data_IF_291030817606
#
_entry.id   IF_291030817606
#
_cell.length_a   1.000
_cell.length_b   1.000
_cell.length_c   1.000
_cell.angle_alpha   90.00
_cell.angle_beta   90.00
_cell.angle_gamma   90.00
#
_symmetry.space_group_name_H-M   'P 1'
#
loop_
_entity.id
_entity.type
_entity.pdbx_description
1 polymer ?
#
# COMPACT_ATOMS: atom_id res chain seq x y z
N UNK A 1 -21.05 79.77 -48.95
CA UNK A 1 -22.01 79.07 -49.23
C UNK A 1 -21.70 78.04 -48.39
N UNK A 2 -22.35 77.97 -46.97
CA UNK A 2 -22.41 77.05 -45.63
C UNK A 2 -23.01 75.91 -45.73
N UNK A 3 -22.42 74.54 -45.33
CA UNK A 3 -23.61 73.92 -45.78
C UNK A 3 -23.81 73.36 -44.04
N UNK A 4 -24.65 72.94 -43.28
CA UNK A 4 -25.09 72.82 -42.24
C UNK A 4 -24.27 71.87 -41.54
N UNK A 5 -24.24 71.91 -40.33
CA UNK A 5 -23.51 70.99 -38.84
C UNK A 5 -24.85 69.90 -38.55
N UNK A 6 -25.21 68.50 -38.45
CA UNK A 6 -26.07 67.97 -38.02
C UNK A 6 -25.17 67.22 -36.86
N UNK A 7 -25.39 67.54 -35.61
CA UNK A 7 -25.45 66.65 -34.11
C UNK A 7 -26.00 65.06 -34.45
N UNK A 8 -25.01 64.62 -34.17
CA UNK A 8 -25.83 62.80 -33.53
C UNK A 8 -25.34 62.94 -32.20
N UNK A 9 -26.14 62.57 -31.54
CA UNK A 9 -26.05 62.37 -30.32
C UNK A 9 -26.04 60.65 -30.02
N UNK A 10 -24.92 60.36 -29.41
CA UNK A 10 -24.14 59.16 -29.40
C UNK A 10 -24.65 58.87 -27.54
N UNK A 11 -25.56 58.49 -27.21
CA UNK A 11 -26.18 57.75 -25.79
C UNK A 11 -25.16 56.73 -25.76
N UNK A 12 -24.20 56.57 -25.07
CA UNK A 12 -23.98 55.08 -25.14
C UNK A 12 -23.87 54.29 -23.52
N UNK A 13 -24.91 53.73 -23.92
CA UNK A 13 -25.45 52.54 -22.88
C UNK A 13 -24.07 51.60 -22.57
N UNK A 14 -23.34 52.27 -20.92
CA UNK A 14 -22.45 51.36 -20.75
C UNK A 14 -23.15 50.09 -19.82
N UNK A 15 -23.37 48.93 -20.83
CA UNK A 15 -23.76 47.52 -20.71
C UNK A 15 -22.84 47.14 -19.21
N UNK A 16 -23.19 47.00 -17.99
CA UNK A 16 -22.02 46.33 -16.91
C UNK A 16 -22.48 45.17 -17.01
N UNK A 17 -21.71 44.34 -17.68
CA UNK A 17 -21.61 43.24 -17.79
C UNK A 17 -21.15 42.52 -16.43
N UNK A 18 -22.02 42.43 -15.34
CA UNK A 18 -21.34 41.05 -14.14
C UNK A 18 -21.12 39.92 -14.49
N UNK A 19 -20.07 39.63 -14.79
CA UNK A 19 -19.70 37.94 -15.02
C UNK A 19 -19.74 37.59 -13.17
N UNK A 20 -21.00 36.97 -12.70
CA UNK A 20 -20.57 36.28 -11.54
C UNK A 20 -19.71 34.85 -12.08
N UNK A 21 -18.94 35.00 -11.64
CA UNK A 21 -17.81 33.54 -11.06
C UNK A 21 -18.79 33.30 -10.06
N UNK A 22 -19.39 32.01 -10.67
CA UNK A 22 -19.36 30.91 -9.41
C UNK A 22 -18.27 30.25 -9.68
N UNK A 23 -18.10 30.44 -8.16
CA UNK A 23 -16.42 29.74 -8.33
C UNK A 23 -17.42 28.11 -7.76
N UNK A 24 -17.49 27.46 -8.65
CA UNK A 24 -17.65 25.86 -8.01
C UNK A 24 -16.96 25.68 -7.11
N UNK A 25 -17.45 25.68 -5.86
CA UNK A 25 -16.96 25.15 -4.75
C UNK A 25 -17.04 23.51 -4.93
N UNK A 26 -16.30 23.19 -5.92
CA UNK A 26 -16.03 21.11 -6.09
C UNK A 26 -15.77 21.27 -4.53
N UNK A 27 -16.83 20.67 -4.08
CA UNK A 27 -16.68 20.55 -2.74
C UNK A 27 -15.65 19.12 -2.37
N UNK A 28 -14.46 19.12 -1.78
CA UNK A 28 -13.87 17.52 -1.85
C UNK A 28 -14.54 17.08 -1.32
N UNK A 29 -15.48 15.95 -1.90
CA UNK A 29 -16.70 14.91 -1.17
C UNK A 29 -15.33 13.80 -0.83
N UNK A 30 -15.24 13.39 0.34
CA UNK A 30 -14.58 12.27 0.64
C UNK A 30 -15.01 11.00 0.10
N UNK A 31 -14.31 10.13 -0.36
CA UNK A 31 -14.89 8.81 -0.89
C UNK A 31 -15.33 8.28 0.10
N UNK A 32 -14.78 8.17 1.66
CA UNK A 32 -15.43 7.36 2.49
C UNK A 32 -16.53 7.44 3.33
N UNK A 33 -16.67 8.94 2.90
CA UNK A 33 -17.58 9.83 4.27
C UNK A 33 -19.18 8.93 4.04
N UNK A 34 -19.59 8.64 2.63
CA UNK A 34 -20.96 7.92 2.48
C UNK A 34 -20.62 6.76 2.96
N UNK A 35 -19.62 6.02 2.69
CA UNK A 35 -19.71 4.48 3.24
C UNK A 35 -20.17 4.15 4.52
N UNK A 36 -21.39 3.36 5.06
CA UNK A 36 -21.65 2.90 6.85
C UNK A 36 -21.54 1.43 7.07
N UNK A 37 -21.21 1.22 5.73
CA UNK A 37 -21.19 -0.63 6.08
C UNK A 37 -20.31 -0.98 5.82
N UNK A 38 -19.82 -2.23 7.19
CA UNK A 38 -18.67 -3.13 7.04
C UNK A 38 -19.29 -4.56 6.40
N UNK A 39 -18.88 -5.03 5.76
CA UNK A 39 -19.49 -6.52 5.04
C UNK A 39 -18.36 -7.40 5.27
N UNK A 40 -18.32 -8.75 6.15
CA UNK A 40 -17.27 -9.55 5.56
C UNK A 40 -17.55 -10.38 4.89
N UNK A 41 -16.67 -10.14 3.75
CA UNK A 41 -16.51 -10.89 2.44
C UNK A 41 -16.52 -12.62 2.70
N UNK A 42 -15.14 -12.88 3.58
CA UNK A 42 -14.82 -13.98 4.03
C UNK A 42 -13.93 -14.07 4.97
N UNK A 43 -13.48 -15.13 5.39
CA UNK A 43 -12.32 -15.92 6.14
C UNK A 43 -11.07 -16.04 5.15
N UNK A 44 -9.82 -15.36 5.84
CA UNK A 44 -8.69 -15.70 4.77
C UNK A 44 -7.62 -16.63 5.73
N UNK A 45 -8.24 -17.46 6.31
CA UNK A 45 -7.64 -18.98 6.94
C UNK A 45 -8.18 -19.91 6.16
N UNK A 46 -6.90 -20.55 5.43
CA UNK A 46 -6.51 -21.85 4.87
C UNK A 46 -6.45 -22.75 5.52
N UNK A 47 -6.97 -24.03 4.78
CA UNK A 47 -6.58 -25.51 5.23
C UNK A 47 -5.72 -25.50 6.69
N UNK A 48 -4.59 -25.24 6.08
CA UNK A 48 -3.47 -25.63 7.29
C UNK A 48 -3.41 -24.29 8.47
N UNK A 49 -4.60 -23.55 8.38
CA UNK A 49 -4.75 -22.60 9.78
C UNK A 49 -4.48 -21.41 9.64
N UNK A 50 -3.06 -21.33 8.34
CA UNK A 50 -2.43 -19.68 8.47
C UNK A 50 -3.27 -18.60 8.89
N UNK A 51 -2.93 -17.80 9.49
CA UNK A 51 -3.29 -16.73 10.35
C UNK A 51 -2.82 -15.03 9.82
N UNK A 52 -3.20 -13.96 10.71
CA UNK A 52 -2.82 -12.85 10.25
C UNK A 52 -2.60 -12.58 8.74
N UNK A 53 -3.74 -12.13 7.89
CA UNK A 53 -3.71 -11.79 6.59
C UNK A 53 -3.01 -10.00 6.82
N UNK A 54 -2.27 -9.53 5.90
CA UNK A 54 -1.53 -8.34 5.62
C UNK A 54 -1.81 -7.90 4.23
N UNK A 55 -0.85 -8.61 3.00
CA UNK A 55 -0.87 -7.77 2.10
C UNK A 55 -1.95 -8.24 1.16
N UNK A 56 -2.69 -7.22 0.11
CA UNK A 56 -3.80 -7.31 -0.41
C UNK A 56 -3.66 -6.56 -1.52
N UNK A 57 -3.12 -7.32 -2.66
CA UNK A 57 -3.79 -7.42 -4.50
C UNK A 57 -4.84 -7.98 -5.52
N UNK A 58 -5.50 -6.76 -6.13
CA UNK A 58 -6.46 -7.23 -6.80
C UNK A 58 -5.67 -8.10 -8.32
N UNK A 59 -6.07 -8.84 -8.55
CA UNK A 59 -5.71 -9.85 -9.58
C UNK A 59 -6.07 -9.00 -10.95
N UNK A 60 -4.97 -8.79 -11.96
CA UNK A 60 -5.28 -7.68 -12.78
C UNK A 60 -5.67 -8.22 -14.10
N UNK A 61 -5.57 -10.17 -14.66
CA UNK A 61 -5.92 -10.40 -15.82
C UNK A 61 -5.56 -12.17 -15.33
N UNK A 62 -6.70 -12.67 -16.36
CA UNK A 62 -6.35 -14.14 -15.80
C UNK A 62 -5.83 -15.09 -16.43
N UNK A 63 -5.29 -15.72 -15.45
CA UNK A 63 -4.05 -16.61 -16.33
C UNK A 63 -3.58 -17.84 -14.79
N UNK A 64 -3.56 -18.90 -15.59
CA UNK A 64 -3.21 -20.17 -14.45
C UNK A 64 -4.47 -20.33 -13.70
N UNK A 65 -4.12 -20.06 -12.12
CA UNK A 65 -4.58 -19.94 -11.18
C UNK A 65 -5.13 -18.50 -10.91
N UNK A 66 -4.92 -17.70 -11.06
CA UNK A 66 -5.23 -16.29 -11.03
C UNK A 66 -6.33 -16.14 -11.91
N UNK A 67 -7.53 -15.47 -11.07
CA UNK A 67 -8.99 -15.12 -11.79
C UNK A 67 -9.00 -13.52 -11.44
N UNK A 68 -8.92 -12.67 -13.03
CA UNK A 68 -9.20 -11.56 -12.53
C UNK A 68 -10.55 -10.93 -11.83
N UNK A 69 -9.89 -9.61 -10.81
CA UNK A 69 -10.99 -9.14 -10.47
C UNK A 69 -11.16 -9.67 -9.14
N UNK A 70 -10.60 -10.68 -8.90
CA UNK A 70 -10.22 -11.11 -7.44
C UNK A 70 -9.18 -10.51 -6.54
N UNK A 71 -9.26 -11.04 -5.61
CA UNK A 71 -8.22 -10.36 -4.45
C UNK A 71 -7.35 -11.48 -3.78
N UNK A 72 -6.17 -11.23 -3.95
CA UNK A 72 -4.87 -12.18 -3.33
C UNK A 72 -4.61 -11.33 -1.89
N UNK A 73 -4.67 -12.47 -0.74
CA UNK A 73 -3.80 -11.86 0.20
C UNK A 73 -3.24 -12.71 1.05
N UNK A 74 -2.11 -11.94 1.67
CA UNK A 74 -0.86 -13.06 2.21
C UNK A 74 -1.64 -13.05 3.24
N UNK A 75 -1.35 -14.09 4.52
CA UNK A 75 -1.35 -14.63 5.43
C UNK A 75 0.45 -14.84 6.18
N UNK A 76 0.48 -14.34 6.95
CA UNK A 76 1.76 -14.34 7.37
C UNK A 76 2.37 -14.89 8.77
N UNK A 77 1.27 -15.65 9.23
CA UNK A 77 1.39 -16.40 10.51
C UNK A 77 1.40 -17.35 10.01
N UNK A 78 1.64 -18.78 10.97
CA UNK A 78 1.06 -20.07 10.90
C UNK A 78 -0.30 -20.23 11.92
N UNK A 79 -0.77 -21.56 12.35
CA UNK A 79 -2.22 -21.81 12.89
C UNK A 79 -1.53 -21.43 14.37
N UNK A 80 0.25 -21.65 14.76
CA UNK A 80 -0.16 -21.35 16.27
C UNK A 80 0.11 -19.72 16.83
N UNK A 81 -0.15 -18.65 15.13
CA UNK A 81 0.32 -17.55 15.38
C UNK A 81 1.60 -16.83 15.59
N UNK A 82 2.68 -17.82 15.25
CA UNK A 82 4.08 -16.99 14.99
C UNK A 82 4.47 -16.07 14.25
N UNK A 83 4.29 -15.47 14.87
CA UNK A 83 4.77 -14.02 13.35
C UNK A 83 6.15 -14.44 12.35
N UNK A 84 5.81 -14.12 11.19
CA UNK A 84 6.54 -14.64 10.04
C UNK A 84 6.60 -16.05 9.41
N UNK A 85 6.06 -16.83 9.90
CA UNK A 85 5.81 -18.54 10.24
C UNK A 85 5.03 -18.69 8.75
N UNK A 86 3.78 -17.97 8.43
CA UNK A 86 3.02 -18.10 7.77
C UNK A 86 3.47 -18.49 6.30
N UNK A 87 2.77 -19.42 5.45
CA UNK A 87 3.35 -19.14 3.87
C UNK A 87 2.19 -19.10 2.50
N UNK A 88 1.25 -19.28 3.05
CA UNK A 88 0.29 -19.25 2.15
C UNK A 88 -0.34 -17.76 1.63
N UNK A 89 -0.69 -17.89 0.88
CA UNK A 89 -1.60 -16.41 -0.19
C UNK A 89 -2.81 -17.33 -0.83
N UNK A 90 -4.07 -16.74 -0.10
CA UNK A 90 -5.54 -16.86 -0.30
C UNK A 90 -5.75 -15.95 -1.85
N UNK A 91 -6.73 -16.31 -2.49
CA UNK A 91 -7.63 -15.87 -3.56
C UNK A 91 -9.13 -15.59 -3.30
N UNK A 92 -9.65 -14.37 -3.14
CA UNK A 92 -10.80 -14.30 -2.26
C UNK A 92 -11.69 -13.40 -3.82
N UNK A 93 -13.02 -13.51 -4.41
CA UNK A 93 -13.66 -13.03 -5.18
C UNK A 93 -14.70 -12.07 -4.41
N UNK A 94 -14.97 -10.94 -4.74
CA UNK A 94 -15.71 -10.00 -4.32
C UNK A 94 -17.26 -10.82 -3.52
N UNK A 95 -17.47 -11.85 -3.99
CA UNK A 95 -18.54 -12.46 -3.79
C UNK A 95 -17.95 -13.72 -3.08
N UNK A 96 -17.24 -13.34 -1.89
CA UNK A 96 -17.04 -14.23 -0.87
C UNK A 96 -16.25 -15.69 -1.20
N UNK A 97 -15.64 -16.42 -2.44
CA UNK A 97 -15.70 -17.95 -3.14
C UNK A 97 -14.16 -17.41 -2.83
N UNK A 98 -13.57 -18.49 -2.16
CA UNK A 98 -12.61 -18.59 -1.64
C UNK A 98 -11.59 -19.82 -2.16
N UNK A 99 -10.17 -19.63 -2.76
CA UNK A 99 -9.62 -20.78 -3.06
C UNK A 99 -8.00 -20.30 -2.97
N UNK A 100 -7.00 -21.52 -2.42
CA UNK A 100 -5.71 -21.32 -2.16
C UNK A 100 -5.04 -21.19 -3.34
N UNK A 101 -4.55 -19.64 -3.42
CA UNK A 101 -3.68 -19.64 -4.75
C UNK A 101 -2.15 -20.29 -4.49
N UNK A 102 -1.18 -20.20 -3.31
CA UNK A 102 -0.05 -20.38 -3.20
C UNK A 102 0.37 -20.95 -1.84
N UNK A 103 1.08 -21.83 -1.79
CA UNK A 103 1.95 -22.18 -0.37
C UNK A 103 3.19 -22.02 -0.73
N UNK A 104 3.95 -20.84 -0.05
CA UNK A 104 5.06 -21.00 -0.06
C UNK A 104 5.96 -22.21 0.19
N UNK A 105 7.09 -22.79 -0.79
CA UNK A 105 7.52 -23.98 -0.02
C UNK A 105 9.31 -23.22 0.63
N UNK A 106 9.73 -23.02 1.60
CA UNK A 106 10.75 -22.33 2.30
C UNK A 106 12.05 -23.16 1.34
N UNK A 107 11.98 -24.31 1.21
CA UNK A 107 12.95 -24.74 0.42
C UNK A 107 13.43 -24.27 -1.25
N UNK A 108 12.17 -24.15 -1.56
CA UNK A 108 12.37 -23.36 -2.87
C UNK A 108 12.49 -22.09 -3.33
N UNK A 109 13.23 -20.94 -1.79
CA UNK A 109 13.25 -19.98 -1.98
C UNK A 109 15.05 -19.49 -1.20
N UNK A 110 15.54 -18.48 -2.44
CA UNK A 110 16.99 -18.42 -2.06
C UNK A 110 16.97 -17.27 -1.27
N UNK A 111 16.12 -16.76 -0.43
CA UNK A 111 16.10 -15.55 0.30
C UNK A 111 16.87 -15.60 1.55
N UNK A 112 18.17 -14.69 1.60
CA UNK A 112 19.21 -14.83 2.84
C UNK A 112 19.14 -15.15 4.27
N UNK A 113 17.50 -14.45 4.26
CA UNK A 113 16.80 -14.64 5.89
C UNK A 113 15.70 -15.69 5.60
N UNK A 114 15.70 -16.49 4.87
CA UNK A 114 14.67 -17.39 4.51
C UNK A 114 12.83 -17.14 4.06
N UNK A 115 12.17 -17.62 4.53
CA UNK A 115 10.91 -17.00 4.28
C UNK A 115 10.48 -16.61 6.20
N UNK A 116 9.86 -15.26 5.87
CA UNK A 116 9.59 -14.98 7.10
C UNK A 116 8.24 -13.33 6.67
N UNK A 117 8.27 -12.89 7.23
CA UNK A 117 6.57 -12.02 7.08
C UNK A 117 6.46 -11.68 5.88
N UNK A 118 5.90 -12.30 5.27
CA UNK A 118 4.94 -11.94 3.80
C UNK A 118 3.86 -11.15 3.46
N UNK A 119 4.27 -9.97 4.07
CA UNK A 119 3.34 -8.65 4.22
C UNK A 119 3.04 -8.32 2.84
N UNK A 120 4.02 -7.65 1.87
CA UNK A 120 4.71 -6.81 0.77
C UNK A 120 3.42 -7.67 -0.02
N UNK A 121 2.94 -7.66 -1.06
CA UNK A 121 2.10 -8.59 -2.23
C UNK A 121 1.63 -7.35 -3.21
N UNK A 122 1.69 -7.98 -4.16
CA UNK A 122 1.60 -7.65 -6.22
C UNK A 122 1.10 -8.57 -6.57
N UNK A 123 0.20 -8.26 -7.93
CA UNK A 123 0.03 -9.16 -9.07
C UNK A 123 0.23 -8.52 -9.86
N UNK A 124 1.12 -9.04 -11.35
CA UNK A 124 1.11 -8.59 -12.32
C UNK A 124 0.12 -8.58 -13.47
N UNK A 125 0.34 -8.40 -14.65
CA UNK A 125 -0.89 -8.41 -15.65
C UNK A 125 -0.24 -9.22 -16.48
N UNK A 126 0.92 -9.57 -16.43
CA UNK A 126 1.76 -10.94 -16.76
C UNK A 126 1.31 -11.95 -15.94
N UNK A 127 0.55 -12.61 -15.01
CA UNK A 127 0.50 -13.39 -14.82
C UNK A 127 1.30 -13.61 -13.36
N UNK A 128 2.68 -13.02 -12.87
CA UNK A 128 3.77 -13.07 -11.83
C UNK A 128 2.98 -12.44 -10.21
N UNK A 129 3.13 -13.29 -9.09
CA UNK A 129 3.01 -12.38 -7.71
C UNK A 129 4.13 -12.43 -7.48
N UNK A 130 4.23 -11.17 -7.07
CA UNK A 130 5.18 -11.00 -6.01
C UNK A 130 5.47 -10.45 -4.60
N UNK A 131 5.80 -11.28 -3.72
CA UNK A 131 5.42 -11.18 -2.44
C UNK A 131 6.63 -11.05 -1.51
N UNK A 132 6.84 -9.50 -0.74
CA UNK A 132 8.22 -9.52 0.07
C UNK A 132 8.54 -10.45 1.00
N UNK A 133 9.63 -10.93 1.53
CA UNK A 133 10.01 -11.51 2.73
C UNK A 133 10.90 -10.75 3.73
N UNK A 134 10.11 -10.37 4.56
CA UNK A 134 10.48 -9.86 5.94
C UNK A 134 11.08 -11.20 6.47
N UNK A 135 12.62 -11.07 6.95
CA UNK A 135 13.50 -12.23 8.08
C UNK A 135 12.79 -12.27 8.88
N UNK A 136 12.58 -13.44 9.53
CA UNK A 136 11.96 -13.82 10.63
C UNK A 136 13.04 -14.94 11.55
N UNK A 137 13.38 -15.20 12.59
CA UNK A 137 14.31 -16.28 13.23
C UNK A 137 12.86 -17.17 13.28
N UNK A 138 13.21 -18.51 14.33
CA UNK A 138 12.69 -19.41 14.80
C UNK A 138 11.35 -18.89 15.81
N UNK A 139 10.51 -19.27 15.92
CA UNK A 139 8.71 -18.74 16.18
C UNK A 139 8.68 -17.56 16.25
N UNK A 140 9.02 -16.80 15.00
CA UNK A 140 8.77 -15.38 15.02
C UNK A 140 9.12 -14.65 15.61
N UNK A 141 10.61 -14.64 15.78
CA UNK A 141 11.73 -14.16 16.65
C UNK A 141 12.41 -12.57 15.47
N UNK A 142 12.45 -11.65 16.01
CA UNK A 142 13.36 -10.59 15.02
C UNK A 142 14.71 -11.19 14.93
N UNK A 143 15.01 -11.04 13.69
CA UNK A 143 16.39 -11.67 12.81
C UNK A 143 17.29 -10.43 11.95
N UNK A 144 18.07 -10.34 12.44
CA UNK A 144 19.01 -9.67 11.88
C UNK A 144 19.81 -10.50 10.59
N UNK A 145 19.04 -9.84 9.18
CA UNK A 145 19.48 -10.54 8.19
C UNK A 145 18.80 -9.63 7.04
N UNK A 146 19.06 -10.06 5.62
CA UNK A 146 18.79 -9.35 4.29
C UNK A 146 17.13 -10.23 4.31
N UNK A 147 16.07 -10.03 3.87
CA UNK A 147 14.99 -9.96 3.46
C UNK A 147 15.37 -10.13 1.64
N UNK A 148 14.21 -10.42 0.70
CA UNK A 148 13.62 -11.04 -0.32
C UNK A 148 12.53 -10.62 -1.21
N UNK A 149 12.31 -10.77 -2.76
CA UNK A 149 11.14 -10.62 -2.83
C UNK A 149 11.01 -12.19 -3.49
N UNK A 150 10.02 -12.71 -3.15
CA UNK A 150 9.61 -14.15 -3.88
C UNK A 150 9.07 -13.96 -5.08
N UNK A 151 9.16 -14.18 -6.31
CA UNK A 151 8.34 -14.67 -7.80
C UNK A 151 7.48 -15.82 -7.45
N UNK A 152 5.95 -15.66 -7.74
CA UNK A 152 5.63 -16.38 -7.92
C UNK A 152 4.94 -16.77 -9.77
N UNK A 153 4.87 -17.72 -10.55
CA UNK A 153 3.93 -17.51 -11.84
C UNK A 153 2.45 -17.72 -11.13
N UNK A 154 2.38 -17.81 -12.05
CA UNK A 154 0.52 -17.85 -11.83
C UNK A 154 -0.30 -19.40 -12.02
N UNK A 155 0.52 -20.34 -11.72
CA UNK A 155 0.14 -21.26 -10.74
C UNK A 155 0.14 -21.66 -9.34
N UNK A 156 0.59 -20.14 -8.74
CA UNK A 156 1.54 -20.16 -7.55
C UNK A 156 3.22 -20.62 -6.65
N UNK A 157 3.51 -21.19 -8.32
CA UNK A 157 4.83 -21.54 -7.46
C UNK A 157 5.93 -21.18 -7.68
N UNK A 158 6.91 -20.89 -6.67
CA UNK A 158 8.03 -20.54 -6.68
C UNK A 158 8.97 -20.48 -7.85
N UNK A 159 9.20 -19.47 -8.65
CA UNK A 159 9.66 -19.35 -9.81
C UNK A 159 11.11 -18.61 -9.85
N UNK A 160 11.52 -17.23 -9.00
CA UNK A 160 12.48 -16.64 -8.77
C UNK A 160 12.77 -15.89 -7.51
N UNK A 161 13.77 -15.83 -6.81
CA UNK A 161 13.96 -15.25 -5.72
C UNK A 161 14.82 -14.16 -5.70
N UNK A 162 14.71 -12.67 -5.72
CA UNK A 162 15.25 -11.17 -5.92
C UNK A 162 15.72 -10.84 -4.39
N UNK A 163 17.39 -10.73 -4.51
CA UNK A 163 17.60 -10.15 -3.15
C UNK A 163 18.97 -9.45 -3.07
N UNK A 164 19.19 -8.85 -2.28
CA UNK A 164 20.36 -7.78 -1.99
C UNK A 164 19.38 -6.40 -2.95
N UNK A 165 20.04 -5.70 -3.57
CA UNK A 165 19.63 -4.52 -4.52
C UNK A 165 18.77 -3.87 -3.69
N UNK A 166 19.00 -3.34 -3.02
CA UNK A 166 18.64 -2.37 -1.56
C UNK A 166 17.14 -2.97 -0.64
N UNK A 167 16.83 -4.56 -0.78
CA UNK A 167 15.63 -5.28 -0.29
C UNK A 167 16.51 -5.48 0.87
N UNK A 168 16.00 -5.35 2.39
CA UNK A 168 16.87 -5.65 3.44
C UNK A 168 15.14 -6.52 4.63
N UNK A 169 14.36 -5.10 4.52
CA UNK A 169 12.90 -5.97 4.95
C UNK A 169 11.91 -5.25 4.21
N UNK A 170 11.68 -5.53 3.40
CA UNK A 170 10.75 -5.68 2.72
C UNK A 170 9.00 -5.99 3.14
N UNK A 171 8.46 -4.58 3.75
CA UNK A 171 6.99 -4.35 4.51
C UNK A 171 5.75 -4.21 3.71
N UNK A 172 6.33 -3.21 2.67
CA UNK A 172 5.53 -3.46 2.03
C UNK A 172 5.78 -2.80 0.16
N UNK A 173 4.75 -2.74 -0.93
CA UNK A 173 5.04 -2.71 -2.00
C UNK A 173 3.49 -2.58 -3.17
N UNK A 174 4.01 -1.42 -3.84
CA UNK A 174 3.42 -0.96 -4.82
C UNK A 174 4.11 -1.82 -6.49
N UNK A 175 2.99 -1.23 -7.89
CA UNK A 175 3.89 -1.46 -8.73
C UNK A 175 3.02 -0.57 -9.93
N UNK A 176 3.95 0.01 -11.13
CA UNK A 176 3.67 0.73 -11.89
C UNK A 176 3.89 -0.62 -13.29
N UNK A 177 2.72 -1.35 -13.78
CA UNK A 177 2.45 -2.63 -14.26
C UNK A 177 2.51 -2.02 -15.75
N UNK A 178 3.55 -2.00 -16.76
CA UNK A 178 3.66 -1.90 -18.14
C UNK A 178 3.60 -3.38 -18.78
N UNK A 179 3.23 -3.48 -20.05
CA UNK A 179 3.15 -4.93 -20.73
C UNK A 179 4.86 -5.76 -20.72
N UNK A 180 5.88 -4.95 -20.80
CA UNK A 180 7.15 -5.00 -20.76
C UNK A 180 8.08 -4.72 -19.64
N UNK A 181 7.77 -4.13 -18.77
CA UNK A 181 8.71 -3.73 -18.14
C UNK A 181 7.87 -3.24 -16.80
N UNK A 182 8.18 -3.36 -15.43
CA UNK A 182 7.56 -3.41 -14.37
C UNK A 182 8.37 -2.67 -13.60
N UNK A 183 7.96 -1.43 -12.50
CA UNK A 183 8.39 -0.55 -11.72
C UNK A 183 8.10 -1.02 -9.96
N UNK A 184 8.74 -1.40 -9.20
CA UNK A 184 8.34 -1.99 -7.99
C UNK A 184 8.86 -0.78 -7.46
N UNK A 185 7.73 -0.49 -6.54
CA UNK A 185 7.95 0.70 -4.70
C UNK A 185 8.02 -0.10 -3.40
N UNK A 186 9.13 -0.83 -2.89
CA UNK A 186 9.37 -1.39 -1.78
C UNK A 186 9.82 -0.42 -0.57
N UNK A 187 9.04 -0.86 0.25
CA UNK A 187 9.14 0.01 2.40
C UNK A 187 10.30 -1.07 2.58
N UNK A 188 10.76 -0.13 3.36
CA UNK A 188 12.22 -1.57 3.96
C UNK A 188 12.24 -0.87 5.49
N UNK A 189 12.16 -1.81 6.10
CA UNK A 189 12.15 -1.56 7.93
C UNK A 189 13.08 -2.34 8.56
N UNK A 190 14.19 -2.87 8.24
CA UNK A 190 15.27 -3.44 9.06
C UNK A 190 16.47 -3.14 8.47
N UNK A 191 16.52 -1.98 8.67
CA UNK A 191 18.33 -1.40 8.37
C UNK A 191 19.01 -1.08 9.49
N UNK A 192 19.46 -1.88 10.73
CA UNK A 192 20.08 -1.49 11.75
C UNK A 192 18.93 -2.11 13.13
N UNK A 193 17.69 -2.19 12.60
CA UNK A 193 17.37 -2.03 13.89
C UNK A 193 17.29 -3.16 14.74
N UNK A 194 17.65 -4.42 14.86
CA UNK A 194 17.90 -5.33 15.58
C UNK A 194 19.08 -4.87 16.30
N UNK A 195 20.45 -4.27 15.99
CA UNK A 195 21.61 -3.75 16.42
C UNK A 195 21.03 -2.69 16.85
N UNK A 196 20.33 -2.02 17.34
CA UNK A 196 19.21 -0.62 18.31
C UNK A 196 18.53 -1.26 19.40
N UNK A 197 18.53 -2.35 19.31
CA UNK A 197 17.80 -3.10 20.96
C UNK A 197 16.57 -2.39 21.02
N UNK A 198 15.51 -2.10 20.05
CA UNK A 198 14.18 -1.38 20.79
C UNK A 198 14.20 0.10 20.12
N UNK A 199 15.60 0.56 20.40
CA UNK A 199 15.51 2.13 20.04
C UNK A 199 15.38 2.83 18.47
N UNK A 200 14.86 4.10 18.15
CA UNK A 200 14.84 4.48 16.91
C UNK A 200 16.02 4.64 16.37
N UNK A 201 15.84 4.13 15.15
CA UNK A 201 17.12 4.34 14.06
C UNK A 201 16.47 5.23 12.91
N UNK A 202 16.88 6.26 12.11
CA UNK A 202 16.88 6.73 10.87
C UNK A 202 17.28 5.69 9.94
N UNK A 203 16.95 4.32 9.55
CA UNK A 203 17.42 3.85 8.99
C UNK A 203 16.27 2.99 7.22
N UNK A 204 15.59 3.83 7.74
CA UNK A 204 13.63 3.11 6.69
C UNK A 204 13.68 3.50 5.77
N UNK A 205 14.09 2.77 4.24
CA UNK A 205 14.21 3.13 3.06
C UNK A 205 12.82 2.78 1.90
N UNK A 206 12.61 3.71 1.16
CA UNK A 206 11.96 3.08 -0.08
C UNK A 206 12.77 2.23 -1.47
N UNK A 207 13.02 1.66 -1.66
CA UNK A 207 13.76 0.77 -2.88
C UNK A 207 12.81 1.13 -4.30
N UNK A 208 12.90 1.49 -5.54
CA UNK A 208 12.34 1.07 -6.74
C UNK A 208 13.16 -0.05 -7.15
N UNK A 209 12.76 -0.50 -7.70
CA UNK A 209 13.54 -1.77 -8.49
C UNK A 209 12.60 -2.08 -9.87
N UNK A 210 13.16 -2.06 -10.86
CA UNK A 210 12.98 -1.68 -12.27
C UNK A 210 13.32 -3.29 -12.88
N UNK A 211 11.54 -3.90 -13.53
CA UNK A 211 11.88 -5.47 -13.83
C UNK A 211 11.70 -5.51 -15.59
N UNK A 212 12.09 -6.02 -16.21
CA UNK A 212 11.87 -6.87 -17.59
C UNK A 212 11.20 -7.83 -17.05
N UNK A 213 10.04 -7.15 -18.31
CA UNK A 213 8.86 -8.67 -18.12
C UNK A 213 8.83 -9.43 -19.18
N UNK A 214 10.04 -10.24 -19.19
CA UNK A 214 9.45 -11.01 -20.57
C UNK A 214 8.53 -12.04 -20.42
N UNK A 215 8.30 -12.97 -22.05
CA UNK A 215 7.05 -13.94 -22.46
C UNK A 215 6.92 -14.82 -21.28
N UNK A 216 8.46 -15.52 -21.60
CA UNK A 216 8.36 -16.95 -21.28
C UNK A 216 9.56 -17.53 -19.93
N UNK A 217 9.56 -16.25 -18.92
CA UNK A 217 10.66 -16.04 -17.97
C UNK A 217 10.17 -15.94 -17.29
N UNK A 218 11.02 -15.58 -15.54
CA UNK A 218 10.16 -14.90 -14.70
C UNK A 218 10.73 -13.35 -14.88
N UNK A 219 10.26 -12.52 -14.12
CA UNK A 219 10.76 -11.02 -14.28
C UNK A 219 12.06 -10.92 -13.71
N UNK A 220 13.06 -10.02 -14.90
CA UNK A 220 14.69 -9.79 -14.74
C UNK A 220 14.78 -8.43 -13.80
N UNK A 221 15.51 -8.32 -13.11
CA UNK A 221 15.82 -7.17 -11.86
C UNK A 221 17.01 -6.28 -13.20
N UNK A 222 16.66 -5.21 -13.62
CA UNK A 222 17.43 -4.44 -14.46
C UNK A 222 17.92 -3.44 -13.74
N UNK A 223 17.33 -2.74 -12.87
CA UNK A 223 18.03 -1.62 -12.04
C UNK A 223 17.52 -1.97 -10.78
N UNK A 224 18.03 -1.22 -9.85
CA UNK A 224 17.39 -0.89 -8.23
C UNK A 224 18.26 0.36 -7.94
N UNK A 225 17.48 1.47 -7.17
CA UNK A 225 17.44 2.52 -6.70
C UNK A 225 17.14 3.17 -5.14
N UNK A 226 17.84 3.79 -4.20
CA UNK A 226 16.94 4.21 -2.99
C UNK A 226 16.23 5.58 -3.70
N UNK A 227 14.61 5.60 -3.54
CA UNK A 227 13.92 6.72 -3.93
C UNK A 227 13.57 7.62 -2.49
N UNK A 228 13.96 6.57 -1.31
CA UNK A 228 13.47 7.44 -0.16
C UNK A 228 13.88 6.76 0.79
N UNK A 229 14.51 7.60 1.73
CA UNK A 229 15.48 7.42 2.90
C UNK A 229 15.40 7.97 3.94
N UNK A 230 16.17 7.39 5.76
CA UNK A 230 16.21 8.49 6.58
C UNK A 230 14.39 8.19 7.21
N UNK A 231 13.97 7.52 7.24
CA UNK A 231 12.82 6.90 7.56
C UNK A 231 12.71 6.62 8.91
N UNK A 232 12.42 6.89 10.22
CA UNK A 232 12.40 6.44 11.57
C UNK A 232 11.64 4.56 11.49
N UNK A 233 13.01 3.59 12.49
CA UNK A 233 12.01 2.59 12.56
C UNK A 233 12.64 1.64 13.40
N UNK A 234 12.40 0.36 14.18
CA UNK A 234 12.69 0.03 15.72
C UNK A 234 11.97 -0.90 15.79
N UNK A 235 12.92 -2.06 16.25
CA UNK A 235 11.89 -3.14 16.75
C UNK A 235 11.12 -3.18 17.30
N UNK A 236 9.60 -3.80 17.56
CA UNK A 236 9.27 -3.55 18.04
C UNK A 236 8.02 -5.11 18.53
N UNK A 237 7.94 -5.17 20.00
CA UNK A 237 7.21 -6.17 20.74
C UNK A 237 5.78 -6.91 19.96
N UNK A 238 5.22 -5.94 19.31
CA UNK A 238 3.89 -6.69 18.98
C UNK A 238 4.35 -6.92 17.46
N UNK A 239 4.38 -5.76 16.62
CA UNK A 239 4.41 -5.93 15.22
C UNK A 239 6.43 -6.59 14.48
N UNK A 240 7.19 -6.99 15.91
CA UNK A 240 8.40 -7.41 15.13
C UNK A 240 9.53 -5.88 14.94
N UNK A 241 9.42 -5.59 14.25
CA UNK A 241 9.29 -4.51 13.54
C UNK A 241 8.29 -3.51 13.15
N UNK A 242 9.10 -1.97 13.37
CA UNK A 242 8.02 -1.28 12.52
C UNK A 242 8.82 0.32 12.02
N UNK A 243 8.52 0.89 10.94
CA UNK A 243 9.37 1.83 9.97
C UNK A 243 8.31 2.08 8.76
N UNK A 244 8.77 2.73 7.85
CA UNK A 244 7.62 3.10 6.69
C UNK A 244 7.21 1.72 6.14
N UNK A 245 5.97 1.83 6.12
CA UNK A 245 5.09 1.03 5.95
C UNK A 245 4.33 0.75 4.66
N UNK A 246 2.62 0.72 4.70
CA UNK A 246 1.97 1.06 3.47
C UNK A 246 2.43 2.01 2.40
N UNK A 247 2.44 1.78 0.81
CA UNK A 247 3.01 2.64 -0.25
C UNK A 247 1.95 2.47 -1.16
N UNK A 248 1.63 3.86 -1.72
CA UNK A 248 1.01 3.64 -3.33
C UNK A 248 1.37 4.70 -4.20
N UNK A 249 1.34 4.33 -5.48
CA UNK A 249 2.10 5.58 -6.32
C UNK A 249 0.71 5.93 -6.92
N UNK A 250 1.02 7.09 -7.43
CA UNK A 250 0.20 7.78 -8.23
C UNK A 250 0.58 8.07 -9.36
N UNK A 251 0.03 7.17 -10.37
CA UNK A 251 0.63 7.45 -11.75
C UNK A 251 0.58 8.72 -12.38
N UNK A 252 -0.42 9.34 -12.84
CA UNK A 252 -0.88 10.94 -12.56
C UNK A 252 0.03 12.27 -12.50
N UNK A 253 0.23 12.13 -10.76
CA UNK A 253 1.30 13.34 -10.33
C UNK A 253 2.65 12.18 -10.24
N UNK A 254 3.01 11.15 -10.81
CA UNK A 254 4.07 10.41 -10.00
C UNK A 254 4.64 10.88 -9.05
N UNK A 255 3.83 11.16 -8.14
CA UNK A 255 3.89 10.50 -6.51
C UNK A 255 3.84 9.77 -5.95
N UNK A 256 5.08 8.88 -5.30
CA UNK A 256 4.59 7.67 -4.21
C UNK A 256 4.49 8.06 -3.13
N UNK A 257 3.50 7.61 -2.27
CA UNK A 257 2.76 8.35 -0.90
C UNK A 257 3.22 7.00 0.00
N UNK A 258 3.62 7.41 1.15
CA UNK A 258 4.80 6.25 2.51
C UNK A 258 3.89 6.86 3.35
N UNK A 259 3.38 5.34 3.98
CA UNK A 259 2.68 5.82 5.74
C UNK A 259 4.09 5.38 6.28
N UNK A 260 4.53 6.42 7.39
CA UNK A 260 5.30 7.04 8.01
C UNK A 260 5.13 6.41 9.18
N UNK A 261 5.20 5.25 10.08
CA UNK A 261 3.86 4.56 10.70
C UNK A 261 4.68 5.26 12.62
N UNK A 262 6.05 5.45 12.80
CA UNK A 262 6.58 6.07 13.72
C UNK A 262 6.00 6.97 14.22
N UNK A 263 6.20 7.82 13.10
CA UNK A 263 5.72 9.50 13.45
C UNK A 263 4.07 9.82 12.95
N UNK A 264 3.48 8.93 12.37
CA UNK A 264 1.80 9.15 12.63
C UNK A 264 1.48 9.97 11.12
N UNK A 265 2.65 9.89 10.25
CA UNK A 265 2.55 10.46 9.28
C UNK A 265 2.90 9.98 7.41
N UNK A 266 1.87 10.61 6.77
CA UNK A 266 1.80 10.57 5.06
C UNK A 266 2.97 11.07 4.55
N UNK A 267 4.26 10.55 3.79
CA UNK A 267 4.89 11.33 2.78
C UNK A 267 4.98 11.34 1.56
N UNK A 268 5.00 11.98 0.72
CA UNK A 268 5.18 12.31 -0.73
C UNK A 268 6.64 11.85 -1.17
N UNK A 269 6.86 11.00 -1.89
CA UNK A 269 7.89 11.42 -2.74
C UNK A 269 8.06 11.76 -4.08
N UNK A 270 8.32 12.75 -4.96
CA UNK A 270 7.66 13.66 -6.07
C UNK A 270 9.09 12.54 -6.88
N UNK A 271 8.08 12.79 -8.44
CA UNK A 271 8.63 12.02 -9.26
C UNK A 271 9.37 10.88 -9.40
N UNK A 272 8.75 9.57 -8.50
CA UNK A 272 9.35 8.57 -8.17
C UNK A 272 10.23 7.90 -8.90
N UNK A 273 9.57 7.69 -9.84
CA UNK A 273 9.86 6.80 -11.06
C UNK A 273 11.04 6.91 -11.59
N UNK A 274 11.25 8.21 -11.94
CA UNK A 274 12.53 8.85 -12.74
C UNK A 274 13.89 9.38 -11.21
N UNK A 275 13.53 9.11 -9.86
CA UNK A 275 14.44 9.67 -9.36
C UNK A 275 16.00 8.40 -9.50
N UNK A 276 17.03 9.33 -9.26
CA UNK A 276 18.80 8.91 -9.17
C UNK A 276 18.86 8.74 -8.10
N UNK A 277 18.27 9.53 -6.87
CA UNK A 277 18.79 9.86 -6.04
C UNK A 277 17.55 10.12 -4.76
N UNK A 278 17.63 9.83 -3.73
CA UNK A 278 16.89 9.51 -2.45
C UNK A 278 16.38 11.24 -2.30
N UNK A 279 15.34 11.12 -2.24
CA UNK A 279 14.66 12.50 -1.52
C UNK A 279 14.34 12.76 0.26
N UNK A 280 15.24 12.14 0.19
CA UNK A 280 15.23 11.93 2.19
C UNK A 280 14.02 11.14 2.65
N UNK A 281 13.43 11.90 3.72
CA UNK A 281 12.02 10.89 4.17
C UNK A 281 10.58 11.79 3.49
N UNK A 282 11.05 12.50 2.55
CA UNK A 282 10.11 13.30 0.91
C UNK A 282 9.43 14.29 2.08
N UNK A 283 8.26 14.74 1.50
CA UNK A 283 7.23 16.34 1.85
C UNK A 283 6.18 15.20 2.62
N UNK A 284 5.92 16.19 4.03
CA UNK A 284 5.19 15.67 4.75
C UNK A 284 3.78 16.05 3.92
N UNK A 285 2.55 14.98 3.94
CA UNK A 285 1.23 15.60 3.45
C UNK A 285 0.56 15.90 4.36
N UNK A 286 0.38 14.80 5.35
CA UNK A 286 -0.20 14.93 6.61
C UNK A 286 0.13 14.33 7.97
N UNK A 287 0.38 14.78 8.70
CA UNK A 287 0.64 14.43 9.97
C UNK A 287 -0.41 13.76 11.32
N UNK A 288 0.16 13.21 12.06
CA UNK A 288 -0.86 13.15 13.56
C UNK A 288 -2.27 13.43 13.01
N UNK A 289 -3.27 14.15 14.10
CA UNK A 289 -4.56 13.86 13.91
C UNK A 289 -5.64 12.76 14.03
N UNK A 290 -5.84 12.22 12.88
CA UNK A 290 -6.59 10.79 13.00
C UNK A 290 -5.33 9.80 12.84
N UNK A 291 -4.18 9.96 11.97
CA UNK A 291 -3.60 8.91 11.69
C UNK A 291 -2.65 8.46 13.08
N UNK A 292 -2.91 7.24 13.71
CA UNK A 292 -2.14 6.52 14.30
C UNK A 292 -1.57 5.09 13.96
N UNK A 293 -0.37 5.16 13.86
CA UNK A 293 0.41 4.24 13.42
C UNK A 293 -0.26 3.86 11.79
N UNK A 294 0.48 4.55 10.93
CA UNK A 294 -0.75 4.00 9.72
C UNK A 294 0.11 3.00 9.12
N UNK A 295 -0.58 1.97 8.98
CA UNK A 295 0.53 0.82 8.36
C UNK A 295 -0.29 0.80 6.69
N UNK A 296 -1.38 0.36 6.30
CA UNK A 296 -1.88 0.26 5.10
C UNK A 296 -2.13 1.02 3.99
N UNK A 297 -1.81 0.97 2.92
CA UNK A 297 -1.63 2.55 2.09
C UNK A 297 -1.98 2.00 0.61
N UNK A 298 -3.63 2.95 0.31
CA UNK A 298 -4.08 2.88 -0.74
C UNK A 298 -4.68 4.04 -1.48
N UNK A 299 -4.52 4.32 -3.23
CA UNK A 299 -5.32 5.34 -3.83
C UNK A 299 -7.00 5.05 -3.86
N UNK A 300 -7.68 6.03 -3.26
CA UNK A 300 -9.02 6.12 -3.59
C UNK A 300 -9.56 6.59 -5.44
N UNK A 301 -10.29 6.02 -6.08
CA UNK A 301 -10.61 6.63 -7.39
C UNK A 301 -10.51 7.83 -7.73
N UNK A 302 -10.80 8.92 -6.33
CA UNK A 302 -10.17 10.46 -6.54
C UNK A 302 -8.74 10.67 -6.23
N UNK A 303 -8.07 9.83 -5.81
CA UNK A 303 -6.95 10.03 -5.52
C UNK A 303 -6.48 10.25 -4.36
N UNK A 304 -7.52 10.72 -3.39
CA UNK A 304 -7.38 10.77 -1.60
C UNK A 304 -6.30 9.33 -1.48
N UNK A 305 -5.72 9.69 -0.59
CA UNK A 305 -4.89 8.65 0.02
C UNK A 305 -5.79 7.76 1.22
N UNK A 306 -5.85 6.59 1.31
CA UNK A 306 -6.37 6.01 2.43
C UNK A 306 -5.28 5.16 2.79
N UNK A 307 -5.46 5.41 4.42
CA UNK A 307 -4.62 4.49 5.52
C UNK A 307 -5.24 3.61 6.52
N UNK A 308 -4.79 2.43 6.62
CA UNK A 308 -5.22 1.66 7.87
C UNK A 308 -4.38 1.87 9.02
N UNK A 309 -5.37 2.16 9.93
CA UNK A 309 -4.38 2.58 11.15
C UNK A 309 -3.94 1.46 11.95
N UNK A 310 -2.68 0.85 12.64
CA UNK A 310 -2.30 -0.04 13.21
C UNK A 310 -2.87 0.32 14.89
N UNK A 311 -2.54 1.22 14.98
CA UNK A 311 -2.63 1.58 16.48
C UNK A 311 -4.16 2.37 17.15
N UNK A 312 -5.14 1.60 16.16
CA UNK A 312 -6.87 1.62 16.17
C UNK A 312 -7.49 1.53 15.13
N UNK A 313 -8.75 1.03 14.93
CA UNK A 313 -9.36 0.25 14.22
C UNK A 313 -9.69 1.42 12.95
N UNK A 314 -9.39 2.04 12.68
CA UNK A 314 -10.34 3.42 11.55
C UNK A 314 -9.19 3.42 10.42
N UNK A 315 -9.82 3.51 9.29
CA UNK A 315 -9.40 4.07 8.26
C UNK A 315 -9.95 5.48 7.71
N UNK A 316 -8.48 6.17 7.64
CA UNK A 316 -8.22 7.55 7.69
C UNK A 316 -8.50 7.93 6.13
N UNK A 317 -8.83 9.05 6.02
CA UNK A 317 -8.55 9.36 4.52
C UNK A 317 -7.86 11.03 4.55
N UNK A 318 -7.13 11.07 3.46
CA UNK A 318 -6.44 12.05 3.44
C UNK A 318 -6.80 12.50 1.84
N UNK A 319 -6.99 13.95 2.26
CA UNK A 319 -6.31 14.91 0.67
C UNK A 319 -4.73 15.13 0.30
N UNK A 320 -4.29 14.50 -0.61
CA UNK A 320 -2.98 14.77 -0.86
C UNK A 320 -3.13 16.39 -1.30
N UNK A 321 -3.91 17.27 -2.16
CA UNK A 321 -3.88 18.47 -2.73
C UNK A 321 -4.17 19.80 -1.81
N UNK A 322 -4.93 19.26 -0.41
CA UNK A 322 -5.27 20.41 0.21
C UNK A 322 -4.33 19.82 1.81
N UNK A 323 -3.60 18.64 1.86
CA UNK A 323 -2.74 18.31 2.94
C UNK A 323 -3.73 17.91 4.37
N UNK A 324 -5.01 17.83 4.10
CA UNK A 324 -6.17 17.79 5.13
C UNK A 324 -6.55 16.19 5.07
N UNK A 325 -6.92 15.69 6.76
CA UNK A 325 -7.83 14.28 6.73
C UNK A 325 -9.41 15.06 6.42
N UNK A 326 -9.91 14.09 5.49
CA UNK A 326 -11.14 14.42 5.13
C UNK A 326 -12.18 13.78 5.76
N UNK A 327 -11.89 12.50 6.20
CA UNK A 327 -12.84 11.90 6.62
C UNK A 327 -11.91 10.75 7.96
N UNK A 328 -12.83 9.78 8.80
CA UNK A 328 -12.12 8.71 8.92
C UNK A 328 -13.49 7.77 9.23
N UNK A 329 -13.29 6.52 9.19
CA UNK A 329 -14.00 5.50 9.41
C UNK A 329 -13.88 4.48 10.78
N UNK A 330 -14.33 4.06 11.51
CA UNK A 330 -13.73 3.34 13.00
C UNK A 330 -14.16 1.78 12.26
N UNK A 331 -14.27 1.27 11.83
CA UNK A 331 -14.11 -0.11 10.90
C UNK A 331 -13.91 -1.55 11.73
N UNK A 332 -13.34 -1.51 12.79
CA UNK A 332 -12.95 -2.46 14.01
C UNK A 332 -13.21 -1.67 15.38
N UNK A 333 -13.80 -2.23 16.38
CA UNK A 333 -13.91 -1.65 17.61
C UNK A 333 -13.62 -2.75 18.87
N UNK A 334 -12.72 -3.69 18.26
CA UNK A 334 -12.42 -4.80 19.41
C UNK A 334 -11.39 -4.54 20.18
N UNK A 335 -10.90 -5.08 21.36
CA UNK A 335 -10.17 -4.97 22.18
C UNK A 335 -9.97 -3.96 23.43
N UNK A 336 -9.71 -3.68 23.99
CA UNK A 336 -9.19 -2.20 25.21
C UNK A 336 -9.00 -1.14 24.28
N UNK A 337 -9.02 -0.15 24.76
CA UNK A 337 -8.70 1.36 24.55
C UNK A 337 -7.29 1.48 23.84
N UNK A 338 -6.76 2.25 23.03
CA UNK A 338 -7.43 1.95 21.61
C UNK A 338 -8.32 1.41 20.66
N UNK A 339 -9.52 1.29 20.08
CA UNK A 339 -10.45 -0.01 19.94
C UNK A 339 -10.10 -0.23 18.73
N UNK A 340 -9.84 -1.38 18.13
CA UNK A 340 -8.99 -2.48 16.78
C UNK A 340 -8.19 -1.97 16.69
N UNK A 341 -6.95 -1.95 17.64
CA UNK A 341 -5.63 -1.42 17.80
C UNK A 341 -4.79 -3.03 17.62
N UNK A 342 -4.74 -3.08 16.48
CA UNK A 342 -3.90 -4.59 16.07
C UNK A 342 -4.16 -4.84 15.48
N UNK A 343 -5.60 -4.53 14.21
CA UNK A 343 -6.71 -5.54 13.94
C UNK A 343 -6.58 -5.05 12.37
N UNK A 344 -6.17 -3.58 11.90
CA UNK A 344 -6.01 -3.36 11.04
C UNK A 344 -4.80 -3.29 10.18
N UNK A 345 -4.90 -3.87 8.87
CA UNK A 345 -3.68 -4.23 7.91
C UNK A 345 -3.63 -3.48 6.52
N UNK A 346 -3.74 -4.53 5.44
CA UNK A 346 -3.25 -4.02 4.06
C UNK A 346 -5.08 -3.78 3.75
N UNK A 347 -4.99 -2.97 2.57
CA UNK A 347 -6.20 -1.96 1.94
C UNK A 347 -6.23 -1.72 0.78
N UNK A 348 -6.89 -2.23 -0.17
CA UNK A 348 -7.14 -1.50 -1.61
C UNK A 348 -8.84 -0.81 -1.89
N UNK A 349 -8.43 0.12 -2.55
CA UNK A 349 -9.95 0.87 -2.90
C UNK A 349 -10.53 0.38 -4.87
N UNK A 350 -11.87 0.73 -4.36
CA UNK A 350 -12.24 0.53 -5.58
C UNK A 350 -13.76 1.16 -6.08
N UNK A 351 -14.21 1.39 -6.92
CA UNK A 351 -15.72 2.14 -7.03
C UNK A 351 -16.59 1.99 -6.01
N UNK A 352 -16.86 0.57 -5.52
CA UNK A 352 -17.54 0.41 -4.43
C UNK A 352 -17.29 0.40 -3.14
N UNK A 353 -16.28 0.63 -2.85
CA UNK A 353 -15.87 0.57 -1.36
C UNK A 353 -14.79 0.26 -1.55
N UNK A 354 -14.30 0.60 0.15
CA UNK A 354 -12.63 0.06 0.79
C UNK A 354 -12.65 -1.11 1.28
N UNK A 355 -11.87 -2.63 0.34
CA UNK A 355 -11.53 -3.88 0.94
C UNK A 355 -10.26 -3.66 1.95
N UNK A 356 -10.19 -4.45 2.93
CA UNK A 356 -9.44 -4.15 3.76
C UNK A 356 -9.28 -5.74 4.64
N UNK A 357 -8.30 -6.10 5.10
CA UNK A 357 -8.14 -7.01 5.61
C UNK A 357 -7.96 -7.03 7.37
N UNK A 358 -8.45 -7.75 8.42
CA UNK A 358 -8.93 -7.72 9.58
C UNK A 358 -7.84 -9.08 10.38
N UNK A 359 -7.16 -8.56 10.86
CA UNK A 359 -6.65 -9.99 12.01
C UNK A 359 -7.05 -9.88 13.28
N UNK A 360 -8.60 -8.99 13.37
CA UNK A 360 -8.78 -10.26 14.86
C UNK A 360 -9.65 -10.90 14.78
N UNK A 361 -9.87 -10.91 13.60
CA UNK A 361 -10.46 -12.18 12.65
C UNK A 361 -10.88 -12.99 12.24
N UNK A 362 -9.39 -12.46 10.85
CA UNK A 362 -8.69 -13.16 10.39
C UNK A 362 -9.77 -13.21 8.93
N UNK A 363 -10.49 -12.10 8.63
CA UNK A 363 -11.10 -11.62 7.89
C UNK A 363 -10.62 -10.55 6.68
N UNK A 364 -11.13 -10.98 5.66
CA UNK A 364 -11.17 -9.89 4.27
C UNK A 364 -12.86 -9.01 3.88
N UNK A 365 -12.71 -8.16 4.16
CA UNK A 365 -13.99 -7.25 4.43
C UNK A 365 -14.36 -5.70 3.22
N UNK A 366 -15.37 -5.69 3.21
CA UNK A 366 -15.99 -4.23 2.46
C UNK A 366 -16.28 -3.65 3.46
N UNK A 367 -15.83 -2.36 3.62
CA UNK A 367 -16.79 -0.71 3.82
C UNK A 367 -17.02 -0.11 3.14
N UNK A 368 -18.45 -0.12 2.40
CA UNK A 368 -19.24 0.25 1.43
C UNK A 368 -20.32 1.33 2.22
#
# INVERSE_FOLDING_TARGET
MKPNQSLFDRTGVLGLIVLSLVAAHARCQSFISNFNTVTTISSTVPSNGDVNPYGVARVPTTKGKLVAGRFLISNFNDSMNFQGTGTTIVQISPGGTFSLFAHIDPNKVSCPGGVGLTTALVALRSGFVIVGSLPTGDQGAVFAGAGCLIVLNSSGNVVETISGHHLNGPWDMTALDGDFLAALFVTNVLNRTVAAGGSVVHGGTVARLLLAIPDDHAPVLLDSTIVASGFPERTDPAALVIGPTGVAFDEESGNLYVADSLDNRIAAIPNALFRFQSAGRGLTVSENGKLNDPLGLALAPDRHILTANGGDGKLVETNPFTHTQVAFKLVDSTGPPPLGAGALFGLIASSHGVYFVDDDFNTFNLLH
#
